data_IF_512901337745
#
_entry.id   IF_512901337745
#
_cell.length_a   1.000
_cell.length_b   1.000
_cell.length_c   1.000
_cell.angle_alpha   90.00
_cell.angle_beta   90.00
_cell.angle_gamma   90.00
#
_symmetry.space_group_name_H-M   'P 1'
#
loop_
_entity.id
_entity.type
_entity.pdbx_description
1 polymer ?
#
# COMPACT_ATOMS: atom_id res chain seq x y z
N UNK A 1 -5.05 -0.64 28.04
CA UNK A 1 -3.99 -2.15 27.66
C UNK A 1 -2.89 -1.12 27.58
N UNK A 2 -2.06 -2.03 28.63
CA UNK A 2 -0.60 -1.56 28.74
C UNK A 2 -0.08 -2.50 27.75
N UNK A 3 0.58 -2.59 27.44
CA UNK A 3 1.17 -3.06 25.80
C UNK A 3 0.70 -2.80 24.26
N UNK A 4 -0.12 -1.88 24.21
CA UNK A 4 -0.89 -1.84 23.01
C UNK A 4 -0.02 -0.55 22.42
N UNK A 5 0.54 -0.92 21.01
CA UNK A 5 0.65 0.86 20.15
C UNK A 5 0.49 0.67 18.98
N UNK A 6 0.03 1.86 18.07
CA UNK A 6 -0.86 2.49 17.40
C UNK A 6 0.66 3.23 16.35
N UNK A 7 0.19 2.82 15.29
CA UNK A 7 0.95 3.93 14.60
C UNK A 7 0.61 3.83 12.84
N UNK A 8 1.03 5.12 11.88
CA UNK A 8 0.07 4.81 10.67
C UNK A 8 1.65 5.32 9.53
N UNK A 9 1.19 5.33 8.69
CA UNK A 9 2.41 5.89 7.48
C UNK A 9 1.16 6.21 6.16
N UNK A 10 1.42 7.66 6.31
CA UNK A 10 0.93 8.25 5.10
C UNK A 10 2.19 7.73 3.45
N UNK A 11 1.28 7.96 2.49
CA UNK A 11 2.00 7.61 1.40
C UNK A 11 1.08 8.62 0.07
N UNK A 12 2.07 9.90 -0.47
CA UNK A 12 1.22 10.03 -1.40
C UNK A 12 1.21 9.58 -2.49
N UNK A 13 0.01 9.22 -3.59
CA UNK A 13 -0.01 8.76 -4.78
C UNK A 13 -0.46 9.98 -6.04
N UNK A 14 0.69 10.31 -7.18
CA UNK A 14 0.51 10.67 -7.96
C UNK A 14 -0.20 9.89 -9.36
N UNK A 15 -1.71 10.36 -9.80
CA UNK A 15 -1.86 9.37 -11.10
C UNK A 15 -1.33 9.99 -12.38
N UNK A 16 -1.06 9.22 -13.25
CA UNK A 16 -1.28 10.06 -15.04
C UNK A 16 -3.02 10.40 -14.91
N UNK A 17 -2.82 11.78 -15.59
CA UNK A 17 -4.24 11.98 -16.72
C UNK A 17 -4.49 10.10 -17.51
N UNK A 18 -5.97 10.16 -16.71
CA UNK A 18 -6.12 8.74 -17.35
C UNK A 18 -7.42 9.12 -18.59
N UNK A 19 -7.58 8.58 -19.28
CA UNK A 19 -8.58 8.62 -19.98
C UNK A 19 -10.01 7.90 -19.76
N UNK A 20 -11.32 8.05 -19.91
CA UNK A 20 -12.52 7.79 -20.13
C UNK A 20 -12.70 6.39 -20.20
N UNK A 21 -12.12 5.68 -21.35
CA UNK A 21 -11.83 4.43 -21.73
C UNK A 21 -11.19 3.63 -21.01
N UNK A 22 -10.12 3.89 -19.95
CA UNK A 22 -9.27 3.04 -19.74
C UNK A 22 -9.64 2.80 -18.32
N UNK A 23 -10.12 4.27 -17.70
CA UNK A 23 -11.27 3.87 -16.18
C UNK A 23 -12.48 3.30 -16.31
N UNK A 24 -13.03 3.09 -17.25
CA UNK A 24 -14.35 2.05 -17.55
C UNK A 24 -14.11 0.75 -17.58
N UNK A 25 -13.08 0.30 -18.73
CA UNK A 25 -11.97 -0.61 -18.76
C UNK A 25 -11.53 -1.83 -17.39
N UNK A 26 -10.60 -0.56 -16.62
CA UNK A 26 -10.50 -1.35 -14.92
C UNK A 26 -11.99 -1.28 -14.31
N UNK A 27 -13.06 -0.46 -14.20
CA UNK A 27 -13.68 -0.56 -13.73
C UNK A 27 -14.71 -1.99 -13.84
N UNK A 28 -14.84 -2.39 -15.60
CA UNK A 28 -15.17 -3.59 -15.41
C UNK A 28 -14.21 -4.72 -15.06
N UNK A 29 -12.98 -4.96 -15.13
CA UNK A 29 -12.53 -6.09 -14.51
C UNK A 29 -12.81 -6.38 -13.11
N UNK A 30 -13.42 -5.95 -12.30
CA UNK A 30 -13.97 -6.37 -11.01
C UNK A 30 -12.68 -6.00 -10.26
N UNK A 31 -11.82 -6.01 -9.95
CA UNK A 31 -10.49 -5.44 -9.56
C UNK A 31 -10.39 -4.32 -8.84
N UNK A 32 -10.95 -3.83 -8.80
CA UNK A 32 -10.99 -2.09 -8.06
C UNK A 32 -12.02 -2.53 -6.95
N UNK A 33 -13.14 -3.48 -7.19
CA UNK A 33 -14.08 -3.23 -6.44
C UNK A 33 -14.04 -3.52 -4.79
N UNK A 34 -12.94 -4.07 -4.60
CA UNK A 34 -11.89 -4.65 -2.85
C UNK A 34 -11.19 -3.78 -2.58
N UNK A 35 -11.61 -2.41 -2.79
CA UNK A 35 -10.27 -2.01 -2.91
C UNK A 35 -10.70 -0.45 -2.50
N UNK A 36 -10.23 0.01 -1.32
CA UNK A 36 -10.26 1.82 -0.55
C UNK A 36 -9.43 2.69 -1.84
N UNK A 37 -10.63 3.36 -2.54
CA UNK A 37 -9.99 4.27 -3.66
C UNK A 37 -10.62 3.92 -5.33
N UNK A 38 -10.97 2.55 -5.23
CA UNK A 38 -10.85 2.13 -6.33
C UNK A 38 -9.55 1.47 -7.35
N UNK A 39 -8.63 1.26 -7.04
CA UNK A 39 -7.31 0.91 -7.58
C UNK A 39 -6.49 0.05 -6.72
N UNK A 40 -5.86 -1.04 -6.93
CA UNK A 40 -4.54 -1.77 -7.01
C UNK A 40 -3.79 -1.26 -7.31
N UNK A 41 -2.75 -1.19 -6.80
CA UNK A 41 -0.98 -0.70 -7.68
C UNK A 41 -0.24 -1.95 -8.18
N UNK A 42 -0.74 -3.15 -8.03
CA UNK A 42 -0.39 -4.27 -8.19
C UNK A 42 -1.11 -4.96 -9.58
N UNK A 43 -2.32 -4.36 -9.81
CA UNK A 43 -3.57 -4.55 -10.98
C UNK A 43 -2.91 -4.32 -11.82
N UNK A 44 -3.10 -5.33 -12.71
CA UNK A 44 -2.75 -5.23 -14.25
C UNK A 44 -2.60 -3.71 -15.03
N UNK A 45 -4.13 -3.49 -15.06
CA UNK A 45 -4.51 -1.84 -15.12
C UNK A 45 -4.16 -0.84 -14.45
N UNK A 46 -4.11 -1.22 -13.18
CA UNK A 46 -3.94 -0.29 -12.14
C UNK A 46 -2.37 0.39 -11.99
N UNK A 47 -1.44 -0.63 -12.20
CA UNK A 47 -0.26 -0.36 -12.44
C UNK A 47 0.21 0.40 -13.38
N UNK A 48 -0.78 0.75 -14.57
CA UNK A 48 0.18 1.54 -15.87
C UNK A 48 -0.95 3.26 -14.96
N UNK A 49 -1.67 3.38 -14.19
CA UNK A 49 -2.54 4.47 -13.69
C UNK A 49 -1.45 5.51 -12.67
N UNK A 50 -0.53 4.63 -12.12
CA UNK A 50 0.33 5.51 -11.25
C UNK A 50 1.64 6.17 -11.93
N UNK A 51 2.28 7.57 -11.81
CA UNK A 51 2.97 8.61 -12.31
C UNK A 51 3.74 8.52 -11.44
N UNK A 52 3.70 8.50 -10.43
CA UNK A 52 4.59 9.25 -9.34
C UNK A 52 4.21 8.83 -7.68
N UNK A 53 5.46 7.90 -6.40
CA UNK A 53 4.48 7.79 -5.54
C UNK A 53 5.81 8.53 -4.27
N UNK A 54 5.50 9.19 -3.63
CA UNK A 54 6.42 10.27 -2.22
C UNK A 54 6.27 8.95 -1.39
N UNK A 55 6.18 8.13 -0.83
CA UNK A 55 6.77 7.74 0.50
C UNK A 55 6.87 6.30 0.65
N UNK A 56 5.90 5.00 1.26
CA UNK A 56 6.38 4.14 1.21
C UNK A 56 5.26 2.83 0.48
N UNK A 57 5.98 2.38 -0.82
CA UNK A 57 5.19 1.66 -1.60
C UNK A 57 4.68 0.43 -0.86
N UNK A 58 4.85 -0.20 0.27
CA UNK A 58 4.50 -1.02 0.56
C UNK A 58 3.14 -0.64 1.80
N UNK A 59 3.38 0.50 1.81
CA UNK A 59 2.18 1.05 2.59
C UNK A 59 0.93 1.27 1.34
N UNK A 60 1.45 1.41 0.46
CA UNK A 60 0.41 1.38 -0.69
C UNK A 60 -0.40 0.56 -0.82
N UNK A 61 0.47 -1.05 -1.15
CA UNK A 61 0.22 -2.16 -0.92
C UNK A 61 -1.32 -2.89 -0.04
N UNK A 62 -0.35 -2.18 1.04
CA UNK A 62 -1.96 -2.51 2.32
C UNK A 62 -0.91 -2.25 3.53
N UNK A 63 0.15 -2.72 3.24
CA UNK A 63 0.68 -2.48 5.41
C UNK A 63 2.63 -1.82 5.28
N UNK A 64 2.55 -1.42 5.32
CA UNK A 64 3.80 -0.82 5.93
C UNK A 64 5.10 -1.60 6.69
N UNK A 65 5.51 -2.44 6.00
CA UNK A 65 7.11 -3.24 6.08
C UNK A 65 7.77 -2.63 7.00
N UNK A 66 8.32 -1.42 6.53
CA UNK A 66 9.77 -1.11 6.92
C UNK A 66 9.27 -0.18 8.48
N UNK A 67 8.08 0.36 8.70
CA UNK A 67 7.65 0.88 9.79
C UNK A 67 7.21 -0.04 10.78
N UNK A 68 6.71 -0.95 10.56
CA UNK A 68 6.03 -2.11 10.98
C UNK A 68 7.37 -2.63 12.06
N UNK A 69 7.87 -2.87 10.99
CA UNK A 69 9.71 -3.56 11.17
C UNK A 69 10.47 -2.54 12.66
N UNK A 70 10.70 -1.46 12.26
CA UNK A 70 11.12 -0.65 13.29
C UNK A 70 10.43 -0.43 14.37
N UNK A 71 8.79 -0.96 14.33
CA UNK A 71 8.03 -0.88 15.44
C UNK A 71 7.97 -1.98 16.82
N UNK A 72 8.12 -3.16 15.56
CA UNK A 72 8.33 -4.34 16.24
C UNK A 72 9.60 -4.55 16.66
N UNK A 73 10.81 -3.77 16.58
CA UNK A 73 12.09 -3.73 17.11
C UNK A 73 12.06 -3.44 18.77
N UNK A 74 11.47 -2.65 18.46
CA UNK A 74 10.85 -1.55 20.17
C UNK A 74 10.13 -2.26 20.73
N UNK A 75 8.98 -3.27 20.32
CA UNK A 75 8.34 -3.90 20.99
C UNK A 75 8.35 -4.88 21.58
N UNK A 76 9.26 -6.21 20.43
CA UNK A 76 9.42 -7.07 20.69
C UNK A 76 10.85 -7.33 20.18
N UNK A 77 11.73 -6.79 21.09
CA UNK A 77 13.38 -6.91 21.22
C UNK A 77 13.99 -7.90 20.63
N UNK A 78 13.05 -9.29 21.21
CA UNK A 78 13.69 -10.33 21.30
C UNK A 78 13.42 -11.48 19.78
N UNK A 79 12.77 -10.33 18.79
CA UNK A 79 12.50 -11.05 17.81
C UNK A 79 13.50 -10.63 16.91
N UNK A 80 14.48 -12.07 16.47
CA UNK A 80 15.32 -11.70 15.36
C UNK A 80 14.57 -12.76 14.21
N UNK A 81 14.38 -11.43 13.54
CA UNK A 81 13.73 -12.22 11.75
C UNK A 81 14.81 -12.46 10.82
N UNK A 82 16.15 -11.95 10.64
CA UNK A 82 17.38 -12.62 9.96
C UNK A 82 18.50 -14.01 10.36
N UNK A 83 17.62 -14.35 11.29
CA UNK A 83 18.61 -16.14 11.38
C UNK A 83 17.50 -16.96 10.33
N UNK A 84 17.00 -16.72 9.58
CA UNK A 84 16.65 -17.69 8.88
C UNK A 84 17.56 -18.16 7.78
#
# INVERSE_FOLDING_TARGET
IEGSKTFHEQTKVTFSTLAEEEIRAYAKSGNPLDKAGAYGIQDDLGALFVEKIEGDYYNVVGFPLNRFYREMKTFMPELNIMDT
#
